data_IF_655518455048
#
_entry.id   IF_655518455048
#
_cell.length_a   1.000
_cell.length_b   1.000
_cell.length_c   1.000
_cell.angle_alpha   90.00
_cell.angle_beta   90.00
_cell.angle_gamma   90.00
#
_symmetry.space_group_name_H-M   'P 1'
#
loop_
_entity.id
_entity.type
_entity.pdbx_description
1 polymer ?
#
# COMPACT_ATOMS: atom_id res chain seq x y z
N UNK A 1 -3.94 6.92 11.46
CA UNK A 1 -3.12 5.81 11.79
C UNK A 1 -2.53 4.98 10.85
N UNK A 2 -3.00 4.35 9.97
CA UNK A 2 -2.60 3.38 8.88
C UNK A 2 -1.93 4.17 8.01
N UNK A 3 -1.67 5.81 7.76
CA UNK A 3 -1.17 6.75 6.62
C UNK A 3 -0.16 7.92 7.53
N UNK A 4 -0.55 8.03 9.10
CA UNK A 4 0.04 8.79 9.91
C UNK A 4 1.00 8.46 10.45
N UNK A 5 1.08 7.41 11.36
CA UNK A 5 2.55 7.57 11.93
C UNK A 5 3.82 7.56 11.41
N UNK A 6 4.89 7.54 11.39
CA UNK A 6 6.30 7.57 11.06
C UNK A 6 6.68 6.37 10.03
N UNK A 7 6.25 4.84 10.96
CA UNK A 7 6.10 3.91 10.24
C UNK A 7 5.85 3.94 8.91
N UNK A 8 4.04 3.94 8.94
CA UNK A 8 3.03 4.03 8.22
C UNK A 8 3.96 4.64 6.84
N UNK A 9 3.65 5.86 7.06
CA UNK A 9 4.52 7.21 6.06
C UNK A 9 5.46 6.44 5.15
N UNK A 10 6.90 5.70 6.53
CA UNK A 10 7.75 5.15 5.36
C UNK A 10 7.67 3.52 4.64
N UNK A 11 6.42 2.86 4.89
CA UNK A 11 6.10 2.29 3.95
C UNK A 11 5.32 2.91 3.07
N UNK A 12 4.47 3.74 2.62
CA UNK A 12 3.80 4.20 1.92
C UNK A 12 4.77 5.33 0.93
N UNK A 13 5.63 5.69 1.31
CA UNK A 13 7.01 5.94 0.48
C UNK A 13 7.45 4.81 -0.31
N UNK A 14 7.50 3.77 0.52
CA UNK A 14 8.54 2.67 -0.73
C UNK A 14 7.32 2.36 -1.58
N UNK A 15 6.08 2.10 -1.40
CA UNK A 15 4.93 1.65 -2.07
C UNK A 15 4.69 2.58 -3.15
N UNK A 16 4.73 4.21 -3.11
CA UNK A 16 4.85 4.69 -4.12
C UNK A 16 6.04 4.54 -4.75
N UNK A 17 7.39 4.26 -4.75
CA UNK A 17 8.21 4.40 -5.46
C UNK A 17 8.20 2.80 -6.33
N UNK A 18 7.69 1.86 -5.51
CA UNK A 18 7.58 0.45 -6.30
C UNK A 18 6.74 0.62 -7.01
N UNK A 19 5.18 1.24 -7.20
CA UNK A 19 3.96 1.11 -8.13
C UNK A 19 4.27 2.22 -8.67
N UNK A 20 5.63 3.18 -9.39
CA UNK A 20 5.50 4.25 -10.23
C UNK A 20 4.67 5.46 -9.59
N UNK A 21 3.96 5.29 -8.78
CA UNK A 21 3.12 6.46 -8.82
C UNK A 21 3.24 7.42 -7.37
N UNK A 22 3.64 8.46 -7.73
CA UNK A 22 4.36 9.37 -6.79
C UNK A 22 2.84 10.36 -6.18
N UNK A 23 1.33 10.17 -7.10
CA UNK A 23 0.22 10.59 -5.82
C UNK A 23 -0.01 10.33 -5.44
N UNK A 24 0.20 8.60 -4.50
CA UNK A 24 -0.43 7.75 -3.66
C UNK A 24 0.82 8.73 -2.60
N UNK A 25 1.01 9.52 -2.39
CA UNK A 25 1.77 10.30 -1.79
C UNK A 25 1.60 11.82 -1.21
N UNK A 26 0.99 12.18 -2.40
CA UNK A 26 0.30 13.68 -2.62
C UNK A 26 -0.92 13.72 -1.81
N UNK A 27 -2.09 12.64 -2.00
CA UNK A 27 -2.98 12.57 -1.51
C UNK A 27 -3.15 11.95 0.16
N UNK A 28 -1.80 11.99 1.08
CA UNK A 28 -1.39 12.37 2.39
C UNK A 28 -1.03 13.20 3.44
N UNK A 29 -0.44 14.24 2.17
CA UNK A 29 -0.08 15.55 2.39
C UNK A 29 -1.11 16.59 3.12
N UNK A 30 -2.78 16.30 2.90
CA UNK A 30 -3.67 17.21 3.00
C UNK A 30 -4.69 17.37 4.45
N UNK A 31 -3.15 17.11 5.71
CA UNK A 31 -4.44 17.32 7.13
C UNK A 31 -4.50 15.60 7.37
N UNK A 32 -5.88 15.38 7.86
CA UNK A 32 -6.06 14.37 8.61
C UNK A 32 -6.94 13.79 7.81
N UNK A 33 -6.69 13.34 6.14
CA UNK A 33 -7.92 12.80 5.22
C UNK A 33 -8.48 11.68 5.99
N UNK A 34 -9.74 11.72 5.94
CA UNK A 34 -10.61 10.60 6.07
C UNK A 34 -10.36 9.55 5.42
N UNK A 35 -10.28 8.16 5.51
CA UNK A 35 -9.33 7.17 4.92
C UNK A 35 -10.05 6.93 3.02
N UNK A 36 -11.73 6.88 3.11
CA UNK A 36 -12.61 7.76 1.92
C UNK A 36 -11.51 8.94 0.97
N UNK A 37 -10.85 9.97 1.54
CA UNK A 37 -10.73 11.27 0.84
C UNK A 37 -9.34 10.58 -0.06
N UNK A 38 -8.74 9.93 0.83
CA UNK A 38 -7.26 9.32 0.34
C UNK A 38 -7.69 8.54 -1.29
N UNK A 39 -8.59 7.00 -0.75
CA UNK A 39 -9.61 6.44 -1.67
C UNK A 39 -10.07 6.93 -2.79
N UNK A 40 -10.63 7.90 -2.50
CA UNK A 40 -11.49 8.56 -3.91
C UNK A 40 -10.34 9.37 -4.90
N UNK A 41 -9.13 10.37 -3.64
CA UNK A 41 -8.21 10.70 -4.75
C UNK A 41 -7.29 9.72 -5.68
N UNK A 42 -7.13 8.57 -5.31
CA UNK A 42 -6.64 7.21 -5.92
C UNK A 42 -6.75 6.76 -6.77
N UNK A 43 -8.64 6.68 -6.48
CA UNK A 43 -9.60 5.89 -7.74
C UNK A 43 -9.66 7.25 -9.13
N UNK A 44 -9.42 8.29 -8.78
CA UNK A 44 -9.15 9.51 -10.02
C UNK A 44 -7.68 9.39 -10.51
N UNK A 45 -7.06 8.80 -10.02
CA UNK A 45 -5.59 9.13 -10.19
C UNK A 45 -5.39 8.46 -11.58
N UNK A 46 -4.99 9.05 -13.04
CA UNK A 46 -4.53 8.80 -14.01
C UNK A 46 -3.27 7.57 -14.16
N UNK A 47 -3.51 6.54 -13.97
CA UNK A 47 -2.68 5.56 -13.62
C UNK A 47 -2.84 4.09 -14.59
N UNK A 48 -2.31 3.86 -15.35
CA UNK A 48 -2.43 2.84 -16.46
C UNK A 48 -3.62 1.80 -16.21
N UNK A 49 -3.01 1.93 -14.81
CA UNK A 49 -4.28 0.08 -14.26
C UNK A 49 -4.89 0.46 -13.04
N UNK A 50 -6.21 1.44 -13.06
CA UNK A 50 -6.57 2.07 -11.82
C UNK A 50 -7.35 0.89 -11.13
N UNK A 51 -7.52 -0.25 -11.63
CA UNK A 51 -7.69 -1.34 -10.89
C UNK A 51 -6.89 -2.15 -10.49
N UNK A 52 -5.51 -2.69 -10.92
CA UNK A 52 -4.36 -2.63 -10.16
C UNK A 52 -4.07 -2.04 -9.26
N UNK A 53 -3.88 -0.80 -9.22
CA UNK A 53 -3.45 0.36 -8.05
C UNK A 53 -4.33 0.09 -7.09
N UNK A 54 -5.60 -0.04 -7.59
CA UNK A 54 -6.70 -0.28 -5.81
C UNK A 54 -6.27 -1.62 -5.66
N UNK A 55 -5.97 -2.97 -6.75
CA UNK A 55 -5.85 -4.14 -6.02
C UNK A 55 -4.50 -3.90 -4.84
N UNK A 56 -3.11 -3.03 -5.55
CA UNK A 56 -2.14 -3.07 -4.67
C UNK A 56 -2.01 -2.24 -3.56
N UNK A 57 -3.07 -1.32 -3.15
CA UNK A 57 -3.40 -0.46 -1.86
C UNK A 57 -4.10 -1.37 -1.27
N UNK A 58 -5.05 -2.25 -1.36
CA UNK A 58 -5.88 -3.35 -0.57
C UNK A 58 -4.53 -3.61 0.06
N UNK A 59 -3.84 -4.55 -0.70
CA UNK A 59 -2.61 -5.24 -0.12
C UNK A 59 -2.03 -4.95 0.87
N UNK A 60 -1.20 -3.58 0.78
CA UNK A 60 -0.35 -2.92 1.38
C UNK A 60 -1.15 -2.17 2.44
N UNK A 61 -2.17 -2.10 2.58
CA UNK A 61 -3.22 -1.58 3.52
C UNK A 61 -3.38 -2.69 4.99
N UNK A 62 -3.43 -3.74 3.73
CA UNK A 62 -3.84 -5.48 4.84
C UNK A 62 -2.41 -5.36 5.27
N UNK A 63 -1.62 -5.45 4.90
CA UNK A 63 0.18 -6.06 5.78
C UNK A 63 0.44 -5.10 6.28
N UNK A 64 0.23 -3.69 6.49
CA UNK A 64 0.45 -2.83 7.55
C UNK A 64 -0.48 -2.77 8.54
N UNK A 65 -2.23 -3.33 8.28
CA UNK A 65 -2.72 -3.41 9.57
C UNK A 65 -2.40 -4.66 10.16
N UNK A 66 -1.76 -5.56 9.81
CA UNK A 66 -1.15 -6.85 10.32
C UNK A 66 0.04 -7.05 10.56
N UNK A 67 0.75 -6.13 10.63
CA UNK A 67 2.16 -5.51 11.24
C UNK A 67 1.64 -4.84 12.05
N UNK A 68 0.70 -3.95 12.37
CA UNK A 68 0.26 -3.17 13.63
C UNK A 68 -0.35 -4.61 14.50
N UNK A 69 -1.29 -5.17 14.55
CA UNK A 69 -1.86 -6.03 15.14
C UNK A 69 -0.58 -6.85 15.61
N UNK A 70 0.44 -7.48 15.08
CA UNK A 70 1.53 -8.19 15.74
C UNK A 70 2.40 -7.11 16.75
N UNK A 71 2.66 -6.07 16.55
CA UNK A 71 2.73 -4.90 17.54
C UNK A 71 2.00 -5.11 18.73
N UNK A 72 0.86 -5.16 19.01
CA UNK A 72 -0.48 -4.44 19.54
C UNK A 72 -0.53 -5.72 20.31
N UNK A 73 -0.37 -6.89 19.80
CA UNK A 73 -1.44 -8.38 20.50
C UNK A 73 0.18 -9.16 20.68
N UNK A 74 0.98 -9.17 19.89
CA UNK A 74 2.30 -9.93 20.19
C UNK A 74 3.76 -9.72 20.98
N UNK A 75 3.88 -8.09 20.67
CA UNK A 75 4.35 -7.59 20.94
C UNK A 75 6.01 -7.51 20.04
N UNK A 76 5.78 -7.91 18.59
CA UNK A 76 6.55 -8.38 17.75
C UNK A 76 6.35 -6.79 16.51
N UNK A 77 7.74 -6.79 16.12
CA UNK A 77 7.89 -5.19 15.53
C UNK A 77 8.70 -5.77 14.16
N UNK A 78 8.23 -5.55 12.86
CA UNK A 78 9.08 -5.76 11.88
C UNK A 78 9.57 -4.35 11.11
N UNK A 79 11.16 -4.24 10.64
CA UNK A 79 11.34 -3.62 9.87
C UNK A 79 10.44 -2.79 8.86
N UNK A 80 10.48 -1.32 8.01
CA UNK A 80 9.35 -1.51 7.14
C UNK A 80 10.08 -2.18 5.77
N UNK A 81 10.95 -2.43 5.90
CA UNK A 81 11.44 -3.34 4.54
C UNK A 81 11.33 -4.57 4.30
N UNK A 82 11.23 -5.19 5.54
CA UNK A 82 10.74 -6.24 5.67
C UNK A 82 9.20 -6.79 5.31
N UNK A 83 8.27 -6.13 5.68
CA UNK A 83 7.07 -5.81 5.38
C UNK A 83 6.81 -5.44 4.49
N UNK A 84 8.02 -4.60 3.49
CA UNK A 84 7.42 -4.25 1.53
C UNK A 84 7.91 -5.40 0.98
N UNK A 85 9.01 -6.17 1.50
CA UNK A 85 9.38 -7.77 0.73
C UNK A 85 8.36 -8.39 0.83
N UNK A 86 7.63 -8.94 1.96
CA UNK A 86 6.31 -9.78 2.00
C UNK A 86 5.23 -8.74 0.90
N UNK A 87 4.74 -7.70 1.09
CA UNK A 87 3.85 -7.39 0.03
C UNK A 87 3.99 -7.40 -1.23
N UNK A 88 5.32 -7.24 -1.93
CA UNK A 88 5.49 -7.99 -3.00
C UNK A 88 6.05 -9.64 -3.44
N UNK A 89 5.76 -10.31 -2.62
CA UNK A 89 5.72 -11.67 -2.65
C UNK A 89 4.50 -11.66 -2.40
N UNK A 90 3.30 -11.54 -1.70
CA UNK A 90 2.15 -11.67 -1.83
C UNK A 90 1.80 -11.41 -3.18
N UNK A 91 1.87 -10.00 -3.62
CA UNK A 91 1.65 -9.47 -4.88
C UNK A 91 2.15 -10.58 -6.18
N UNK A 92 2.81 -11.31 -6.14
CA UNK A 92 3.35 -12.25 -6.92
C UNK A 92 2.56 -13.56 -6.70
N UNK A 93 2.04 -14.01 -5.69
CA UNK A 93 1.15 -14.98 -5.26
C UNK A 93 -0.28 -14.61 -6.20
N UNK A 94 -0.50 -13.21 -5.86
CA UNK A 94 -2.03 -12.99 -6.49
C UNK A 94 -1.92 -13.02 -8.23
N UNK A 95 -0.55 -12.60 -8.56
CA UNK A 95 -0.25 -12.78 -9.61
C UNK A 95 -0.05 -14.11 -10.74
N UNK A 96 -0.28 -14.71 -9.70
CA UNK A 96 0.23 -16.22 -10.30
C UNK A 96 -1.18 -16.76 -10.11
N UNK A 97 -2.01 -16.72 -8.71
CA UNK A 97 -3.58 -16.77 -8.86
C UNK A 97 -4.80 -15.78 -9.86
N UNK A 98 -3.99 -15.00 -10.55
CA UNK A 98 -4.83 -14.70 -12.11
C UNK A 98 -4.75 -13.12 -11.71
N UNK A 99 -4.26 -12.27 -10.54
CA UNK A 99 -4.77 -11.13 -10.51
C UNK A 99 -4.06 -10.01 -11.66
N UNK A 100 -4.14 -9.95 -13.13
CA UNK A 100 -3.65 -9.76 -14.02
C UNK A 100 -4.34 -8.05 -13.69
N UNK A 101 -4.47 -7.37 -13.35
CA UNK A 101 -4.42 -5.81 -13.26
C UNK A 101 -3.56 -5.58 -12.63
N UNK A 102 -3.08 -6.58 -11.73
CA UNK A 102 -1.95 -6.24 -10.92
C UNK A 102 -0.53 -6.00 -11.56
N UNK A 103 -0.45 -7.36 -12.36
CA UNK A 103 0.43 -7.89 -12.81
C UNK A 103 0.80 -6.81 -14.33
N UNK A 104 -0.70 -5.91 -14.35
CA UNK A 104 -0.43 -4.64 -15.27
C UNK A 104 0.23 -3.61 -15.53
N UNK A 105 0.39 -3.26 -13.36
CA UNK A 105 0.71 -2.21 -12.68
C UNK A 105 1.94 -2.74 -12.47
N UNK A 106 2.70 -3.81 -11.94
CA UNK A 106 3.81 -4.13 -11.02
C UNK A 106 4.64 -4.53 -11.98
N UNK A 107 4.30 -5.57 -13.23
CA UNK A 107 5.23 -6.42 -14.33
C UNK A 107 5.64 -5.26 -15.24
#
# INVERSE_FOLDING_TARGET
MLFECRYSKRMWSAAASWLSCPELLLSMGSGRPKVVDYWQALARSPSSSPKGLKTAIMLITWEIWKERNERVFNKKSSLPVVVMLKIREVAKDWILAGAKNLADLVG
#
